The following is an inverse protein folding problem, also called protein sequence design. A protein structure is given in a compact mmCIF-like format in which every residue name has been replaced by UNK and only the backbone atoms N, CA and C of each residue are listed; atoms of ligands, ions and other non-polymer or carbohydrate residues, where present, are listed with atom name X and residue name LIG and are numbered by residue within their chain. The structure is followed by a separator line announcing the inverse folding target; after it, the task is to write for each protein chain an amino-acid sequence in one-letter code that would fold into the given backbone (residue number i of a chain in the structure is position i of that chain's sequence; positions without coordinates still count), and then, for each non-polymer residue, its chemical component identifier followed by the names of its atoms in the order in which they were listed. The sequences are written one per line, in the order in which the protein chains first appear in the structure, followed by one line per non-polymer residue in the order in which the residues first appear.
data_IF_236999884548
#
_entry.id   IF_236999884548
#
_cell.length_a   1.000
_cell.length_b   1.000
_cell.length_c   1.000
_cell.angle_alpha   90.00
_cell.angle_beta   90.00
_cell.angle_gamma   90.00
#
_symmetry.space_group_name_H-M   'P 1'
#
loop_
_entity.id
_entity.type
_entity.pdbx_description
1 polymer ?
#
# COMPACT_ATOMS: atom_id res chain seq x y z
N UNK A 1 -14.83 -27.62 33.79
CA UNK A 1 -15.30 -26.88 32.59
C UNK A 1 -16.12 -25.94 32.79
N UNK A 2 -14.37 -24.75 32.05
CA UNK A 2 -14.78 -23.56 31.73
C UNK A 2 -16.02 -23.14 31.16
N UNK A 3 -17.12 -21.97 31.37
CA UNK A 3 -18.12 -21.52 30.55
C UNK A 3 -17.66 -20.74 28.99
N UNK A 4 -17.12 -21.08 28.61
CA UNK A 4 -16.42 -20.16 27.47
C UNK A 4 -18.17 -19.40 26.52
N UNK A 5 -18.65 -18.95 27.36
CA UNK A 5 -19.42 -17.90 26.95
C UNK A 5 -18.32 -17.31 25.67
N UNK A 6 -18.88 -17.64 24.58
CA UNK A 6 -19.49 -16.98 22.89
C UNK A 6 -19.43 -15.42 23.18
N UNK A 7 -18.74 -14.49 22.89
CA UNK A 7 -18.77 -13.26 22.77
C UNK A 7 -20.31 -12.63 21.96
N UNK A 8 -21.50 -12.32 22.09
CA UNK A 8 -22.22 -11.61 21.42
C UNK A 8 -21.49 -11.07 20.19
N UNK A 9 -21.33 -11.58 19.22
CA UNK A 9 -20.95 -10.89 18.16
C UNK A 9 -21.54 -9.94 17.51
N UNK A 10 -23.17 -9.59 18.37
CA UNK A 10 -23.40 -8.50 17.92
C UNK A 10 -23.52 -6.78 18.48
N UNK A 11 -22.96 -7.50 19.30
CA UNK A 11 -22.12 -6.07 20.66
C UNK A 11 -20.62 -5.34 20.54
N UNK A 12 -20.21 -6.68 19.45
CA UNK A 12 -18.96 -6.41 18.87
C UNK A 12 -18.40 -6.05 18.05
N UNK A 13 -19.38 -5.80 16.86
CA UNK A 13 -19.46 -5.83 15.73
C UNK A 13 -19.16 -4.41 15.47
N UNK A 14 -17.65 -3.99 15.22
CA UNK A 14 -17.17 -2.94 14.52
C UNK A 14 -17.76 -2.41 13.13
N UNK A 15 -18.29 -3.50 12.77
CA UNK A 15 -18.43 -3.05 11.22
C UNK A 15 -19.93 -2.43 10.86
N UNK A 16 -20.77 -2.44 12.04
CA UNK A 16 -21.90 -1.15 11.92
C UNK A 16 -21.50 0.21 12.56
N UNK A 17 -20.61 0.27 12.89
CA UNK A 17 -20.00 1.66 13.52
C UNK A 17 -19.53 2.51 12.67
N UNK A 18 -20.34 3.91 12.35
CA UNK A 18 -20.40 4.97 11.50
C UNK A 18 -18.26 4.95 11.22
N UNK A 19 -18.07 5.68 12.43
CA UNK A 19 -16.45 6.00 12.15
C UNK A 19 -15.51 4.74 11.99
N UNK A 20 -16.28 3.84 11.82
CA UNK A 20 -15.53 2.40 11.27
C UNK A 20 -15.22 1.96 9.99
N UNK A 21 -16.09 2.72 9.03
CA UNK A 21 -16.36 2.37 7.57
C UNK A 21 -15.70 3.80 6.54
N UNK A 22 -15.57 3.24 5.47
CA UNK A 22 -15.20 4.48 4.54
C UNK A 22 -16.35 5.54 4.60
N UNK A 23 -15.40 6.76 4.18
CA UNK A 23 -17.14 8.02 4.26
C UNK A 23 -17.82 7.86 2.76
N UNK A 24 -18.67 8.20 2.68
CA UNK A 24 -19.55 8.70 1.36
C UNK A 24 -19.35 9.89 1.29
N UNK A 25 -19.53 10.12 0.02
CA UNK A 25 -19.49 12.08 -0.20
C UNK A 25 -20.54 12.24 -1.08
N UNK A 26 -20.76 13.55 -1.08
CA UNK A 26 -21.79 14.19 -1.51
C UNK A 26 -21.74 14.87 -3.11
N UNK A 27 -20.64 15.17 -3.17
CA UNK A 27 -20.01 15.67 -4.14
C UNK A 27 -18.75 15.20 -4.90
N UNK A 28 -18.35 15.12 -6.00
CA UNK A 28 -17.35 14.81 -6.89
C UNK A 28 -16.18 15.66 -6.25
N UNK A 29 -16.57 16.87 -6.01
CA UNK A 29 -15.47 17.40 -5.13
C UNK A 29 -14.92 17.59 -3.78
N UNK A 30 -15.92 16.86 -3.38
CA UNK A 30 -15.72 16.73 -2.23
C UNK A 30 -14.75 15.06 -1.72
N UNK A 31 -15.17 14.50 -2.67
CA UNK A 31 -14.66 12.92 -2.37
C UNK A 31 -13.27 13.31 -3.42
N UNK A 32 -12.91 14.06 -4.36
CA UNK A 32 -11.57 14.83 -4.75
C UNK A 32 -10.44 14.93 -3.58
N UNK A 33 -10.97 16.30 -3.18
CA UNK A 33 -10.17 16.85 -1.58
C UNK A 33 -10.30 15.67 -0.51
N UNK A 34 -11.23 14.45 -0.06
CA UNK A 34 -10.68 13.99 0.57
C UNK A 34 -9.18 13.18 -0.14
N UNK A 35 -9.28 12.52 -1.10
CA UNK A 35 -8.79 11.47 -2.31
C UNK A 35 -6.93 12.44 -2.01
N UNK A 36 -7.16 13.83 -1.84
CA UNK A 36 -5.70 14.36 -1.99
C UNK A 36 -5.49 14.58 -0.65
N UNK A 37 -6.06 14.74 0.71
CA UNK A 37 -5.91 14.97 1.37
C UNK A 37 -4.81 13.86 2.12
N UNK A 38 -5.80 12.72 1.74
CA UNK A 38 -4.87 11.11 2.36
C UNK A 38 -3.74 11.18 1.56
N UNK A 39 -3.94 11.27 0.08
CA UNK A 39 -2.30 10.93 -0.69
C UNK A 39 -1.17 11.69 0.16
N UNK A 40 -1.76 13.42 0.15
CA UNK A 40 -0.72 14.32 0.92
C UNK A 40 -0.43 13.48 2.40
N UNK A 41 -1.26 12.97 3.15
CA UNK A 41 -1.06 12.23 4.51
C UNK A 41 -0.10 11.19 4.47
N UNK A 42 -0.62 10.40 3.32
CA UNK A 42 -0.31 9.26 3.44
C UNK A 42 1.61 8.89 2.94
N UNK A 43 1.72 10.29 2.32
CA UNK A 43 3.19 10.60 2.39
C UNK A 43 3.98 10.97 2.91
N UNK A 44 3.48 11.90 4.35
CA UNK A 44 4.07 12.39 5.49
C UNK A 44 4.07 11.16 6.34
N UNK A 45 3.10 10.25 6.43
CA UNK A 45 3.34 8.92 7.36
C UNK A 45 4.13 8.35 6.63
N UNK A 46 4.39 7.98 5.20
CA UNK A 46 5.52 7.01 4.89
C UNK A 46 7.35 7.61 5.20
N UNK A 47 6.76 8.92 5.57
CA UNK A 47 7.99 10.04 5.56
C UNK A 47 8.82 9.24 7.35
N UNK A 48 7.95 9.35 7.63
CA UNK A 48 7.96 9.31 9.28
C UNK A 48 8.58 7.87 9.58
N UNK A 49 8.12 7.25 9.00
CA UNK A 49 8.31 5.98 9.11
C UNK A 49 9.81 5.09 7.85
N UNK A 50 10.65 6.50 7.32
CA UNK A 50 11.68 6.11 6.96
C UNK A 50 11.64 5.55 5.40
N UNK A 51 10.48 5.53 4.55
CA UNK A 51 10.16 5.14 3.60
C UNK A 51 10.50 5.96 2.21
N UNK A 52 10.72 7.29 2.61
CA UNK A 52 11.47 8.59 1.25
C UNK A 52 12.39 8.28 1.44
N UNK A 53 12.98 7.19 0.71
CA UNK A 53 14.57 7.01 -0.21
C UNK A 53 14.47 8.04 -1.07
N UNK A 54 15.47 9.27 -1.17
CA UNK A 54 15.84 9.99 -2.33
C UNK A 54 14.21 10.58 -2.54
N UNK A 55 14.43 10.56 -4.05
CA UNK A 55 13.17 10.65 -4.92
C UNK A 55 12.63 9.56 -5.46
N UNK A 56 12.69 8.39 -4.74
CA UNK A 56 12.09 7.01 -5.04
C UNK A 56 10.85 6.87 -4.62
N UNK A 57 10.26 6.35 -5.01
CA UNK A 57 8.62 5.70 -4.30
C UNK A 57 7.64 7.05 -4.84
N UNK A 58 6.65 6.54 -4.83
CA UNK A 58 5.17 7.56 -5.36
C UNK A 58 4.07 6.84 -4.98
N UNK A 59 2.91 7.82 -4.73
CA UNK A 59 1.85 7.13 -4.54
C UNK A 59 0.75 8.14 -5.51
N UNK A 60 0.02 6.98 -5.92
CA UNK A 60 -1.44 7.59 -6.71
C UNK A 60 -2.70 7.06 -6.31
N UNK A 61 -3.98 8.23 -6.44
CA UNK A 61 -4.91 7.87 -5.91
C UNK A 61 -5.71 8.53 -7.72
N UNK A 62 -6.66 7.77 -7.90
CA UNK A 62 -7.21 7.63 -9.20
C UNK A 62 -8.13 8.88 -8.77
N UNK A 63 -8.31 10.45 -10.00
CA UNK A 63 -9.40 11.23 -9.41
C UNK A 63 -10.74 10.34 -9.94
N UNK A 64 -12.06 11.45 -8.83
CA UNK A 64 -13.16 10.49 -9.16
C UNK A 64 -13.92 10.36 -9.96
N UNK A 65 -13.71 11.92 -11.12
CA UNK A 65 -14.37 12.18 -12.05
C UNK A 65 -13.97 11.59 -13.42
N UNK A 66 -12.44 11.55 -13.54
CA UNK A 66 -11.47 11.79 -14.66
C UNK A 66 -11.09 10.06 -14.21
N UNK A 67 -11.58 8.82 -15.15
CA UNK A 67 -11.09 7.61 -15.04
C UNK A 67 -9.44 7.46 -15.69
N UNK A 68 -9.07 8.06 -16.37
CA UNK A 68 -7.61 8.10 -16.92
C UNK A 68 -6.96 9.09 -16.45
N UNK A 69 -7.38 9.64 -15.44
CA UNK A 69 -6.16 10.62 -14.04
C UNK A 69 -6.44 10.22 -13.13
N UNK A 70 -5.17 10.40 -12.58
CA UNK A 70 -4.89 10.36 -11.47
C UNK A 70 -3.62 11.36 -10.45
N UNK A 71 -3.53 11.90 -9.23
CA UNK A 71 -3.50 12.37 -8.32
C UNK A 71 -1.61 11.66 -7.75
N UNK A 72 -0.88 12.40 -7.89
CA UNK A 72 0.61 12.18 -7.20
C UNK A 72 1.18 12.77 -6.45
N UNK A 73 2.35 12.67 -5.79
CA UNK A 73 3.19 13.47 -5.04
C UNK A 73 4.22 13.90 -6.28
N UNK A 74 4.92 15.07 -6.20
CA UNK A 74 5.56 15.85 -7.06
C UNK A 74 7.15 15.15 -6.99
N UNK A 75 7.59 15.26 -7.84
CA UNK A 75 8.89 14.95 -7.89
C UNK A 75 10.30 15.71 -7.54
N UNK A 76 10.87 15.25 -6.50
CA UNK A 76 11.83 16.49 -5.87
C UNK A 76 11.47 17.29 -4.75
N UNK A 77 10.49 16.76 -4.28
CA UNK A 77 9.23 17.42 -2.55
C UNK A 77 10.08 16.21 -2.05
N UNK A 78 10.08 16.52 -0.97
CA UNK A 78 10.51 15.65 0.83
C UNK A 78 9.51 14.93 0.93
N UNK A 79 9.06 14.06 1.43
CA UNK A 79 7.68 13.59 1.96
C UNK A 79 7.38 14.30 3.07
N UNK A 80 8.33 14.59 3.73
CA UNK A 80 8.21 15.22 5.48
C UNK A 80 7.39 16.95 5.05
N UNK A 81 7.25 16.93 4.01
CA UNK A 81 6.73 18.39 3.23
C UNK A 81 6.20 18.44 2.36
N UNK A 82 5.21 17.43 1.66
CA UNK A 82 4.47 17.36 0.66
C UNK A 82 3.04 17.92 1.48
N UNK A 83 2.18 18.97 0.75
CA UNK A 83 0.95 19.56 0.69
C UNK A 83 -0.23 19.09 0.13
N UNK A 84 -1.14 18.97 0.30
CA UNK A 84 -2.38 19.01 -0.95
C UNK A 84 -2.67 19.55 -1.72
N UNK A 85 -1.56 21.41 -2.03
CA UNK A 85 -1.59 21.90 -3.09
C UNK A 85 -0.27 22.15 -3.62
N UNK A 86 0.63 20.65 -3.40
CA UNK A 86 1.83 20.19 -4.37
C UNK A 86 1.24 19.00 -4.79
N UNK A 87 0.20 18.56 -4.47
CA UNK A 87 -0.27 17.29 -5.49
C UNK A 87 -0.18 17.58 -7.24
N UNK A 88 -0.07 16.79 -8.18
CA UNK A 88 -0.09 16.48 -9.47
C UNK A 88 -1.30 15.91 -9.96
N UNK A 89 -1.94 16.57 -10.87
CA UNK A 89 -2.87 15.62 -11.42
C UNK A 89 -2.36 15.34 -13.07
N UNK A 90 -2.01 14.06 -12.76
CA UNK A 90 -1.46 13.45 -14.53
C UNK A 90 -2.36 12.62 -14.76
N UNK A 91 -2.38 12.66 -16.52
CA UNK A 91 -3.32 11.84 -17.34
C UNK A 91 -2.58 10.68 -17.63
N UNK A 92 -3.37 9.12 -18.46
CA UNK A 92 -2.49 8.24 -18.78
C UNK A 92 -1.61 8.55 -20.07
N UNK A 93 -1.89 9.47 -20.75
CA UNK A 93 -0.96 10.34 -21.42
C UNK A 93 0.27 10.82 -21.40
N UNK A 94 0.86 10.99 -19.57
CA UNK A 94 1.82 11.74 -19.19
C UNK A 94 1.85 12.81 -19.46
N UNK A 95 0.44 13.38 -19.40
CA UNK A 95 0.44 15.28 -19.53
C UNK A 95 0.09 15.42 -17.97
N UNK A 96 0.64 16.49 -17.28
CA UNK A 96 0.38 17.17 -16.17
C UNK A 96 -0.84 18.47 -16.72
N UNK A 97 -1.97 17.90 -15.51
CA UNK A 97 -3.16 18.64 -16.23
C UNK A 97 -3.23 19.57 -15.04
N UNK A 98 -3.04 19.32 -13.94
CA UNK A 98 -2.58 20.15 -12.34
C UNK A 98 -1.71 20.33 -11.90
N UNK A 99 -0.96 21.48 -11.30
CA UNK A 99 0.40 21.49 -10.75
C UNK A 99 1.34 22.11 -11.51
N UNK A 100 2.32 22.28 -11.15
CA UNK A 100 3.84 23.05 -12.04
C UNK A 100 5.14 21.78 -11.74
N UNK A 101 5.12 21.31 -11.11
CA UNK A 101 6.63 20.11 -10.46
C UNK A 101 6.12 19.29 -12.05
N UNK A 102 7.28 18.73 -12.34
CA UNK A 102 7.92 17.76 -12.51
C UNK A 102 6.96 16.28 -12.41
N UNK A 103 6.41 15.41 -12.48
CA UNK A 103 6.26 13.92 -12.10
C UNK A 103 7.24 12.86 -12.46
N UNK A 104 7.60 12.17 -11.31
CA UNK A 104 8.32 11.25 -11.95
C UNK A 104 7.94 9.80 -12.98
N UNK A 105 9.14 9.94 -13.97
CA UNK A 105 8.69 9.16 -15.16
C UNK A 105 8.24 7.52 -14.47
N UNK A 106 9.15 7.32 -13.83
CA UNK A 106 8.89 5.54 -12.94
C UNK A 106 7.24 6.01 -12.42
N UNK A 107 6.99 6.92 -11.52
CA UNK A 107 6.05 6.86 -11.24
C UNK A 107 4.42 6.48 -12.28
N UNK A 108 4.83 7.54 -13.30
CA UNK A 108 3.90 7.58 -14.20
C UNK A 108 4.05 6.44 -14.95
N UNK A 109 5.38 5.48 -15.45
CA UNK A 109 5.50 4.29 -16.36
C UNK A 109 4.41 3.05 -15.55
N UNK A 110 4.96 3.26 -14.48
CA UNK A 110 4.31 2.05 -13.26
C UNK A 110 3.14 1.80 -13.15
N UNK A 111 2.77 3.45 -12.58
CA UNK A 111 0.99 3.75 -11.89
C UNK A 111 -0.08 3.79 -13.21
N UNK A 112 0.62 4.74 -13.86
CA UNK A 112 -0.74 4.78 -15.14
C UNK A 112 -1.03 3.25 -15.92
N UNK A 113 -0.07 2.35 -15.88
CA UNK A 113 -0.77 0.96 -16.19
C UNK A 113 -1.18 -0.17 -15.57
N UNK A 114 -0.56 0.01 -14.39
CA UNK A 114 -1.57 -0.59 -13.09
C UNK A 114 -3.12 0.12 -13.26
N UNK A 115 -3.41 1.08 -12.97
CA UNK A 115 -4.52 2.01 -13.17
C UNK A 115 -5.31 1.81 -14.64
N UNK A 116 -4.77 1.60 -15.58
CA UNK A 116 -5.25 1.53 -16.83
C UNK A 116 -5.75 -0.08 -17.12
N UNK A 117 -5.18 -1.04 -16.33
CA UNK A 117 -5.02 -2.63 -16.25
C UNK A 117 -6.03 -2.98 -15.28
N UNK A 118 -6.70 -2.34 -14.24
CA UNK A 118 -7.24 -2.64 -12.90
C UNK A 118 -8.01 -1.18 -12.32
N UNK A 119 -9.56 -1.57 -12.97
CA UNK A 119 -10.74 -0.50 -12.70
C UNK A 119 -10.65 -0.55 -11.56
N UNK A 120 -10.86 -1.47 -10.38
CA UNK A 120 -10.86 -1.65 -9.09
C UNK A 120 -9.91 -1.32 -8.33
N UNK A 121 -8.82 -1.10 -8.63
CA UNK A 121 -7.51 -0.05 -8.56
C UNK A 121 -8.11 1.38 -8.28
N UNK A 122 -8.51 1.72 -6.87
CA UNK A 122 -8.54 3.63 -6.66
C UNK A 122 -7.32 4.04 -6.90
N UNK A 123 -6.45 3.59 -5.97
CA UNK A 123 -4.84 3.90 -5.61
C UNK A 123 -4.10 3.12 -5.36
N UNK A 124 -2.45 3.39 -5.78
CA UNK A 124 -1.40 2.14 -5.83
C UNK A 124 -0.56 2.92 -4.78
N UNK A 125 0.77 2.16 -3.76
CA UNK A 125 1.64 2.78 -3.23
C UNK A 125 2.50 2.36 -3.55
N UNK A 126 3.66 3.08 -3.83
CA UNK A 126 5.31 2.01 -3.78
C UNK A 126 6.56 3.31 -3.33
N UNK A 127 7.58 2.25 -2.82
CA UNK A 127 8.06 2.77 -1.84
C UNK A 127 9.29 2.07 -1.40
N UNK A 128 10.69 2.51 -1.56
CA UNK A 128 11.68 1.63 -1.26
C UNK A 128 11.91 1.77 -0.09
N UNK A 129 11.01 0.96 0.71
CA UNK A 129 11.11 0.82 2.00
C UNK A 129 12.26 -0.41 2.95
N UNK A 130 12.82 -0.08 4.10
CA UNK A 130 14.60 -0.45 4.21
C UNK A 130 14.45 -2.17 4.44
N UNK A 131 13.13 -2.65 4.86
CA UNK A 131 12.78 -4.39 4.85
C UNK A 131 12.63 -4.96 3.27
N UNK A 132 11.25 -4.10 2.47
CA UNK A 132 11.32 -4.52 1.71
C UNK A 132 12.20 -4.75 0.45
N UNK A 133 12.99 -3.78 0.42
CA UNK A 133 14.14 -3.67 -0.16
C UNK A 133 14.97 -4.86 -0.07
N UNK A 134 15.73 -5.17 1.55
CA UNK A 134 16.23 -6.21 1.67
C UNK A 134 15.39 -7.72 1.47
N UNK A 135 14.21 -7.85 1.44
CA UNK A 135 13.65 -9.27 1.33
C UNK A 135 13.06 -9.06 0.11
N UNK A 136 13.13 -7.98 -0.54
CA UNK A 136 12.93 -8.19 -2.08
C UNK A 136 14.47 -8.51 -3.08
N UNK A 137 15.58 -8.37 -2.23
CA UNK A 137 16.81 -9.06 -3.18
C UNK A 137 16.64 -10.54 -2.48
N UNK A 138 16.03 -11.18 -1.88
CA UNK A 138 16.08 -12.65 -2.07
C UNK A 138 15.44 -13.38 -3.68
N UNK A 139 14.46 -12.87 -3.64
CA UNK A 139 13.31 -13.25 -4.39
C UNK A 139 12.30 -14.24 -4.30
N UNK A 140 12.28 -14.00 -2.59
CA UNK A 140 11.04 -14.90 -2.41
C UNK A 140 10.02 -13.97 -2.08
N UNK A 141 9.24 -15.06 -2.15
CA UNK A 141 7.42 -14.48 -1.61
C UNK A 141 7.51 -14.29 0.23
N UNK A 142 6.71 -14.15 0.83
CA UNK A 142 6.30 -14.04 1.58
C UNK A 142 5.50 -15.57 2.58
N UNK A 143 5.84 -15.99 3.32
CA UNK A 143 5.14 -17.22 4.58
C UNK A 143 4.44 -16.71 5.41
N UNK A 144 3.16 -17.54 5.75
CA UNK A 144 2.32 -17.44 6.74
C UNK A 144 2.77 -17.37 8.07
N UNK A 145 3.72 -17.15 8.34
CA UNK A 145 4.52 -17.01 9.80
C UNK A 145 3.74 -16.45 11.32
N UNK A 146 2.61 -15.50 10.80
CA UNK A 146 1.91 -15.12 11.92
C UNK A 146 0.85 -14.43 11.01
N UNK A 147 -0.30 -13.92 12.01
CA UNK A 147 -1.56 -13.57 11.34
C UNK A 147 -1.41 -12.24 10.27
N UNK A 148 -0.51 -11.20 10.76
CA UNK A 148 -0.39 -10.55 9.61
C UNK A 148 0.15 -10.35 8.51
N UNK A 149 1.12 -11.86 8.33
CA UNK A 149 1.44 -12.32 6.56
C UNK A 149 0.10 -13.19 6.21
N UNK A 150 -1.01 -13.36 6.99
CA UNK A 150 -2.19 -13.93 6.25
C UNK A 150 -2.32 -12.58 5.75
N UNK A 151 -2.65 -11.80 6.28
CA UNK A 151 -3.27 -10.66 5.20
C UNK A 151 -2.84 -10.54 3.83
N UNK A 152 -1.95 -11.19 3.50
CA UNK A 152 -1.14 -11.26 2.09
C UNK A 152 -1.25 -12.96 1.28
N UNK A 153 -1.91 -13.35 2.39
CA UNK A 153 -1.92 -15.37 1.67
C UNK A 153 -2.62 -15.59 0.35
N UNK A 154 -1.98 -16.04 -0.69
CA UNK A 154 -2.07 -15.98 -2.06
C UNK A 154 -2.59 -14.97 -2.30
N UNK A 155 -2.12 -13.42 -2.06
CA UNK A 155 -3.06 -12.16 -2.49
C UNK A 155 -1.37 -11.14 -2.30
N UNK A 156 -0.33 -12.01 -3.04
CA UNK A 156 0.59 -11.01 -3.63
C UNK A 156 1.16 -11.46 -4.19
N UNK A 157 2.24 -11.15 -4.94
CA UNK A 157 3.21 -11.73 -6.23
C UNK A 157 4.59 -11.29 -6.38
N UNK A 158 5.58 -12.28 -6.51
CA UNK A 158 7.21 -11.70 -6.65
C UNK A 158 7.14 -11.48 -8.32
N UNK A 159 7.55 -10.11 -8.38
CA UNK A 159 8.58 -9.64 -9.98
C UNK A 159 9.35 -9.79 -9.89
N UNK A 160 9.96 -10.83 -10.51
CA UNK A 160 11.14 -11.43 -10.50
C UNK A 160 11.90 -11.15 -11.93
N UNK A 161 11.74 -10.08 -12.53
CA UNK A 161 12.36 -9.42 -14.34
C UNK A 161 12.78 -8.64 -13.78
N UNK A 162 13.68 -7.85 -13.36
CA UNK A 162 14.38 -7.13 -12.59
C UNK A 162 15.74 -6.81 -13.92
N UNK A 163 14.81 -5.39 -14.60
CA UNK A 163 15.90 -4.88 -15.94
C UNK A 163 16.28 -3.49 -15.68
N UNK A 164 16.45 -3.04 -14.44
CA UNK A 164 17.02 -1.80 -14.56
C UNK A 164 15.94 -1.12 -13.49
N UNK A 165 16.32 0.66 -14.31
CA UNK A 165 15.51 1.70 -13.33
C UNK A 165 13.70 1.63 -14.77
N UNK A 166 12.73 1.72 -14.11
CA UNK A 166 11.65 1.66 -14.82
C UNK A 166 11.14 3.33 -15.66
N UNK A 167 11.91 2.98 -16.99
CA UNK A 167 11.40 4.03 -17.77
C UNK A 167 10.40 3.73 -19.13
N UNK A 168 9.92 2.37 -18.85
CA UNK A 168 9.39 2.28 -20.28
C UNK A 168 7.57 1.50 -19.69
N UNK A 169 6.96 2.23 -20.48
CA UNK A 169 5.43 1.39 -20.12
C UNK A 169 5.35 0.11 -20.57
N UNK A 170 6.10 -0.69 -21.70
CA UNK A 170 6.13 -2.10 -21.60
C UNK A 170 6.46 -3.02 -20.58
N UNK A 171 7.34 -2.62 -19.68
CA UNK A 171 8.14 -2.89 -18.09
C UNK A 171 7.00 -2.97 -17.56
N UNK A 172 6.48 -1.83 -17.20
CA UNK A 172 5.09 -1.68 -16.53
C UNK A 172 3.80 -2.60 -16.56
N UNK A 173 3.78 -2.56 -18.11
CA UNK A 173 2.13 -3.79 -18.43
C UNK A 173 2.81 -4.57 -17.43
N UNK A 174 4.19 -5.42 -17.64
CA UNK A 174 4.75 -6.52 -16.89
C UNK A 174 4.61 -6.81 -15.46
N UNK A 175 4.60 -5.33 -15.02
CA UNK A 175 4.00 -5.29 -13.40
C UNK A 175 2.64 -5.55 -13.23
N UNK A 176 2.01 -4.59 -14.04
CA UNK A 176 0.48 -5.09 -14.12
C UNK A 176 0.19 -6.60 -14.41
N UNK A 177 1.20 -7.19 -15.06
CA UNK A 177 0.37 -8.70 -15.20
C UNK A 177 0.87 -9.23 -14.12
N UNK A 178 1.59 -9.00 -13.73
CA UNK A 178 2.24 -10.35 -12.56
C UNK A 178 1.26 -9.50 -11.11
N UNK A 179 0.92 -8.12 -10.98
CA UNK A 179 -0.03 -8.36 -9.81
C UNK A 179 -1.51 -8.81 -10.07
N UNK A 180 -1.67 -8.88 -11.48
CA UNK A 180 -2.60 -9.50 -11.58
C UNK A 180 -4.16 -8.70 -10.82
N UNK A 181 -4.83 -10.08 -9.98
CA UNK A 181 -6.01 -9.42 -9.18
C UNK A 181 -5.61 -9.22 -7.96
N UNK A 182 -4.12 -9.42 -7.53
CA UNK A 182 -3.94 -9.48 -6.00
C UNK A 182 -3.48 -7.94 -5.49
N UNK A 183 -3.46 -7.82 -4.25
CA UNK A 183 -3.06 -6.52 -3.61
C UNK A 183 -1.63 -5.71 -3.09
N UNK A 184 -0.98 -6.95 -3.50
CA UNK A 184 0.56 -6.56 -3.65
C UNK A 184 1.90 -7.40 -3.87
N UNK A 185 2.52 -6.51 -5.00
CA UNK A 185 3.94 -6.96 -5.60
C UNK A 185 5.57 -6.81 -4.61
N UNK A 186 5.69 -7.81 -4.66
CA UNK A 186 7.52 -7.52 -3.90
C UNK A 186 8.37 -7.68 -5.38
N UNK A 187 8.53 -6.64 -5.93
CA UNK A 187 10.03 -6.18 -6.65
C UNK A 187 10.87 -6.79 -6.29
N UNK A 188 11.56 -7.63 -7.15
CA UNK A 188 12.70 -8.41 -7.11
C UNK A 188 13.91 -7.25 -7.17
N UNK A 189 14.62 -7.51 -6.13
CA UNK A 189 16.08 -6.14 -6.45
C UNK A 189 15.61 -4.25 -6.34
N UNK A 190 14.07 -4.13 -5.87
CA UNK A 190 13.55 -2.88 -6.29
C UNK A 190 13.12 -2.60 -4.62
N UNK A 191 11.84 -3.01 -5.01
CA UNK A 191 10.96 -2.44 -3.55
C UNK A 191 9.64 -2.92 -3.76
N UNK A 192 8.70 -2.30 -3.01
CA UNK A 192 7.23 -2.81 -2.52
C UNK A 192 6.34 -2.20 -3.36
N UNK A 193 5.21 -2.69 -3.28
CA UNK A 193 3.88 -2.24 -4.21
C UNK A 193 3.03 -2.68 -4.01
N UNK A 194 2.15 -1.80 -3.85
CA UNK A 194 0.48 -2.15 -2.92
C UNK A 194 -0.42 -1.31 -3.98
N UNK A 195 -1.68 -2.01 -3.41
CA UNK A 195 -2.45 -1.18 -4.38
C UNK A 195 -4.11 -1.62 -3.80
N UNK A 196 -5.06 -0.61 -3.78
CA UNK A 196 -6.63 -0.58 -2.58
C UNK A 196 -7.27 0.26 -3.23
N UNK A 197 -8.63 -0.22 -2.91
CA UNK A 197 -10.02 1.10 -3.17
C UNK A 197 -9.83 2.29 -2.64
N UNK A 198 -8.72 2.64 -2.00
CA UNK A 198 -8.40 3.66 -1.13
C UNK A 198 -6.93 4.10 -0.99
N UNK A 199 -6.71 5.07 -1.18
CA UNK A 199 -5.26 5.47 -0.33
C UNK A 199 -4.89 5.31 1.23
N UNK A 200 -5.66 5.01 1.66
CA UNK A 200 -5.96 4.81 3.20
C UNK A 200 -5.45 2.95 3.24
N UNK A 201 -6.39 2.35 2.26
CA UNK A 201 -5.93 0.89 1.86
C UNK A 201 -5.00 0.27 1.39
N UNK A 202 -4.34 1.34 0.40
CA UNK A 202 -3.23 1.25 -0.61
C UNK A 202 -1.87 1.08 0.56
N UNK A 203 -1.70 2.41 1.09
CA UNK A 203 -1.11 2.99 2.21
C UNK A 203 -0.49 1.95 3.50
N UNK A 204 -1.84 1.35 4.30
CA UNK A 204 -1.80 0.57 5.36
C UNK A 204 -1.18 -0.78 4.87
N UNK A 205 -1.62 -1.30 3.45
CA UNK A 205 -1.00 -2.40 3.21
C UNK A 205 0.72 -2.65 2.76
N UNK A 206 1.22 -1.43 2.43
CA UNK A 206 2.42 -0.88 2.03
C UNK A 206 3.20 -1.12 3.21
N UNK A 207 2.48 -0.53 4.49
CA UNK A 207 3.44 -0.12 5.83
C UNK A 207 3.21 -1.91 6.35
N UNK A 208 2.24 -2.99 6.57
CA UNK A 208 2.01 -4.14 6.68
C UNK A 208 3.03 -4.82 6.22
N UNK A 209 3.30 -4.56 4.56
CA UNK A 209 4.44 -5.59 4.03
C UNK A 209 5.45 -5.45 4.48
N UNK A 210 5.90 -3.94 4.72
CA UNK A 210 7.32 -3.76 5.30
C UNK A 210 7.47 -4.37 6.22
N UNK A 211 6.45 -4.12 7.85
CA UNK A 211 6.67 -4.97 9.03
C UNK A 211 6.49 -6.70 8.53
N UNK A 212 5.80 -7.23 8.06
CA UNK A 212 5.66 -8.43 7.07
C UNK A 212 7.48 -8.86 7.15
N UNK A 213 7.79 -8.08 5.74
CA UNK A 213 9.13 -8.13 5.60
C UNK A 213 10.27 -8.39 6.73
N UNK A 214 9.94 -7.21 7.63
CA UNK A 214 10.89 -6.95 8.65
C UNK A 214 11.18 -8.29 9.55
N UNK A 215 9.67 -8.79 9.71
CA UNK A 215 9.51 -9.99 10.80
C UNK A 215 10.27 -11.43 9.63
N UNK A 216 10.60 -11.51 8.94
CA UNK A 216 11.10 -12.72 7.48
C UNK A 216 12.48 -12.65 7.95
N UNK A 217 12.77 -11.33 7.57
CA UNK A 217 14.38 -11.13 7.76
C UNK A 217 14.77 -11.00 8.92
N UNK A 218 14.36 -10.98 10.41
CA UNK A 218 14.87 -10.97 11.86
C UNK A 218 14.64 -13.06 12.25
N UNK A 219 13.25 -13.49 11.59
CA UNK A 219 13.44 -14.87 11.75
C UNK A 219 14.59 -15.82 10.96
N UNK A 220 14.63 -14.78 9.62
CA UNK A 220 15.98 -15.90 8.70
C UNK A 220 17.08 -15.52 9.60
N UNK A 221 17.53 -14.52 10.26
CA UNK A 221 18.51 -14.94 10.91
C UNK A 221 18.79 -15.41 11.85
N UNK A 222 18.29 -16.03 12.22
CA UNK A 222 17.81 -17.04 13.35
C UNK A 222 18.31 -18.49 13.19
N UNK A 223 20.03 -19.17 13.45
CA UNK A 223 19.75 -20.45 13.56
C UNK A 223 18.57 -21.60 13.89
N UNK A 224 18.55 -22.10 13.52
CA UNK A 224 17.62 -23.15 13.41
C UNK A 224 18.01 -23.89 14.63
N UNK A 225 16.79 -24.49 15.45
CA UNK A 225 17.23 -25.38 16.62
C UNK A 225 17.66 -26.58 15.60
N UNK A 226 18.23 -27.49 16.67
CA UNK A 226 18.56 -29.17 16.04
C UNK A 226 17.16 -29.49 15.77
N UNK A 227 17.03 -30.43 14.67
CA UNK A 227 16.08 -31.00 14.08
C UNK A 227 15.10 -30.17 13.79
N UNK A 228 15.01 -29.08 14.02
CA UNK A 228 13.55 -28.12 14.06
C UNK A 228 13.61 -27.00 12.65
N UNK A 229 12.68 -26.13 12.14
CA UNK A 229 12.84 -25.30 10.80
C UNK A 229 13.45 -24.14 11.51
N UNK A 230 13.67 -23.11 11.15
CA UNK A 230 13.69 -21.89 11.59
C UNK A 230 12.31 -20.90 12.30
N UNK A 231 11.12 -21.39 11.35
CA UNK A 231 10.11 -20.57 12.13
C UNK A 231 9.08 -21.89 11.53
N UNK A 232 8.02 -21.85 11.94
CA UNK A 232 6.56 -22.42 11.96
C UNK A 232 5.97 -21.96 11.24
N UNK A 233 5.74 -21.82 9.83
CA UNK A 233 4.36 -22.23 9.16
C UNK A 233 3.38 -22.27 9.48
N UNK A 234 2.25 -21.10 8.93
CA UNK A 234 0.68 -21.82 9.40
C UNK A 234 0.48 -22.71 8.22
N UNK A 235 -0.40 -23.32 8.45
CA UNK A 235 -1.56 -24.52 7.46
C UNK A 235 -1.93 -23.57 6.25
N UNK A 236 -2.11 -24.42 5.60
CA UNK A 236 -3.07 -23.65 4.20
C UNK A 236 -4.39 -23.41 4.61
N UNK A 237 -5.06 -24.22 5.41
CA UNK A 237 -6.49 -24.01 6.33
C UNK A 237 -6.08 -22.71 7.03
N UNK A 238 -5.45 -22.78 7.63
CA UNK A 238 -5.26 -21.19 8.80
C UNK A 238 -4.66 -20.18 8.10
N UNK A 239 -3.99 -20.18 7.60
CA UNK A 239 -3.86 -19.15 6.36
C UNK A 239 -4.79 -18.70 5.54
N UNK A 240 -5.32 -19.13 5.19
CA UNK A 240 -6.49 -19.25 3.99
C UNK A 240 -8.08 -18.57 4.80
N UNK A 241 -8.29 -19.13 6.02
CA UNK A 241 -9.37 -18.77 6.97
C UNK A 241 -8.73 -17.47 7.29
N UNK A 242 -7.42 -17.05 8.16
CA UNK A 242 -6.90 -15.70 8.20
C UNK A 242 -6.96 -14.72 7.67
N UNK A 243 -6.48 -14.90 6.66
CA UNK A 243 -6.51 -13.86 5.09
C UNK A 243 -7.87 -13.76 4.94
N UNK A 244 -9.01 -14.20 5.35
CA UNK A 244 -10.46 -14.40 5.12
C UNK A 244 -11.18 -13.11 6.00
N UNK A 245 -10.24 -13.20 7.19
CA UNK A 245 -10.28 -12.24 8.35
C UNK A 245 -10.27 -10.98 8.28
N UNK A 246 -8.48 -10.91 8.17
CA UNK A 246 -7.49 -9.72 7.92
C UNK A 246 -7.48 -9.23 6.94
N UNK A 247 -7.37 -9.78 6.00
CA UNK A 247 -6.61 -9.64 4.30
C UNK A 247 -7.84 -8.74 3.56
N UNK A 248 -8.95 -7.99 3.82
CA UNK A 248 -9.83 -7.69 3.45
C UNK A 248 -9.63 -5.93 3.09
N UNK A 249 -10.14 -5.07 2.33
CA UNK A 249 -10.11 -4.31 1.92
C UNK A 249 -10.45 -3.25 3.21
N UNK A 250 -11.55 -3.50 3.72
CA UNK A 250 -11.94 -2.95 5.38
C UNK A 250 -11.13 -2.61 5.91
N UNK A 251 -10.12 -3.94 6.72
CA UNK A 251 -9.03 -3.39 7.41
C UNK A 251 -8.36 -2.90 6.90
N UNK A 252 -7.42 -3.19 5.60
CA UNK A 252 -6.75 -1.76 4.96
C UNK A 252 -6.96 -0.44 5.49
N UNK A 253 -8.15 -0.20 5.15
CA UNK A 253 -9.04 1.08 5.22
C UNK A 253 -8.66 1.53 6.71
N UNK A 254 -9.22 0.45 8.10
CA UNK A 254 -9.03 0.62 9.20
C UNK A 254 -7.90 1.07 9.69
N UNK A 255 -6.81 -0.09 9.45
CA UNK A 255 -5.66 -0.14 10.11
C UNK A 255 -4.98 1.25 9.59
N UNK A 256 -5.06 2.22 9.22
CA UNK A 256 -4.62 3.37 8.37
C UNK A 256 -5.10 4.61 9.10
N UNK A 257 -6.64 4.34 9.66
CA UNK A 257 -7.24 5.66 10.60
C UNK A 257 -6.27 5.61 12.24
N UNK A 258 -5.55 5.25 12.48
CA UNK A 258 -4.79 5.11 13.41
C UNK A 258 -3.56 6.04 13.25
N UNK A 259 -2.78 5.95 12.37
CA UNK A 259 -2.00 6.52 11.16
C UNK A 259 -2.06 7.91 10.84
N UNK A 260 -3.86 8.15 10.30
CA UNK A 260 -3.80 9.15 10.16
C UNK A 260 -4.64 10.56 11.23
N UNK A 261 -4.63 9.40 12.35
CA UNK A 261 -5.19 10.38 13.39
C UNK A 261 -3.93 10.98 14.11
N UNK A 262 -2.69 10.45 14.07
CA UNK A 262 -1.61 11.11 14.71
C UNK A 262 -0.46 12.10 13.50
N UNK A 263 -1.51 11.96 12.27
CA UNK A 263 -0.39 13.05 11.54
C UNK A 263 -1.08 13.98 11.48
N UNK A 264 -2.67 13.98 11.39
CA UNK A 264 -3.61 15.02 11.44
C UNK A 264 -3.24 16.35 12.53
N UNK A 265 -2.68 15.37 13.68
CA UNK A 265 -2.79 15.87 15.43
C UNK A 265 -1.26 16.50 15.69
N UNK A 266 -0.36 16.03 14.55
CA UNK A 266 0.78 16.37 14.33
C UNK A 266 1.16 17.37 13.71
N UNK A 267 0.70 17.40 12.43
CA UNK A 267 1.40 18.26 11.69
C UNK A 267 0.26 18.79 10.41
N UNK A 268 -0.77 19.00 10.88
CA UNK A 268 -2.01 19.43 10.26
C UNK A 268 -1.89 20.70 9.16
N UNK A 269 -0.68 20.81 8.86
CA UNK A 269 -0.85 22.04 7.72
C UNK A 269 -0.36 21.68 6.34
N UNK A 270 -0.06 20.02 6.43
CA UNK A 270 -0.21 19.67 4.90
C UNK A 270 -1.47 19.52 4.11
N UNK A 271 -2.44 19.82 4.84
CA UNK A 271 -4.08 19.66 4.41
C UNK A 271 -4.07 21.05 3.29
N UNK A 272 -3.01 22.02 3.31
CA UNK A 272 -3.41 23.73 2.76
C UNK A 272 -3.09 22.94 1.26
#
# INVERSE_FOLDING_TARGET
MADTRMLDRGELDASTHPDLKPPSFTSVEEERAHRKARLAGACRIFARHGYDHWVAGHLTVRDPEHADRFWVNPLGVSWHRIRVSDLLQVDFAGRVIQGTRPVNAAAFAIHSEIHRGREDVVAAAHAHTPYGRAWSATGRPLEPISQDHCAFYEDHAVFDDFTGAVYDTAESRRFSRALDRRKALILQNHGLLTVGQSIDEAAFWLHLLERCAQSMLLVASLAPPPGRPAYVALSHEVASRTHEQVGQPLHGWRGFQPLWDEIVADEPEFLE
#
